data_IF_086299419906
#
_entry.id   IF_086299419906
#
_cell.length_a   1.000
_cell.length_b   1.000
_cell.length_c   1.000
_cell.angle_alpha   90.00
_cell.angle_beta   90.00
_cell.angle_gamma   90.00
#
_symmetry.space_group_name_H-M   'P 1'
#
loop_
_entity.id
_entity.type
_entity.pdbx_description
1 polymer ?
#
# COMPACT_ATOMS: atom_id res chain seq x y z
N UNK A 1 -19.94 7.84 -44.45
CA UNK A 1 -20.13 7.72 -43.08
C UNK A 1 -19.25 6.92 -42.06
N UNK A 2 -18.07 7.05 -42.27
CA UNK A 2 -17.53 6.33 -40.79
C UNK A 2 -17.29 6.79 -39.62
N UNK A 3 -18.19 6.72 -38.51
CA UNK A 3 -17.87 7.20 -37.25
C UNK A 3 -17.60 5.53 -36.48
N UNK A 4 -15.85 6.02 -35.91
CA UNK A 4 -15.18 5.33 -35.41
C UNK A 4 -16.08 5.55 -34.10
N UNK A 5 -15.76 4.15 -33.33
CA UNK A 5 -16.40 3.79 -31.80
C UNK A 5 -15.80 4.73 -30.95
N UNK A 6 -16.72 5.62 -30.04
CA UNK A 6 -16.26 6.31 -29.12
C UNK A 6 -15.65 4.87 -27.75
N UNK A 7 -14.23 4.78 -27.68
CA UNK A 7 -14.20 4.33 -26.44
C UNK A 7 -14.12 4.86 -25.35
N UNK A 8 -15.65 4.96 -24.80
CA UNK A 8 -15.89 5.41 -23.21
C UNK A 8 -16.64 4.49 -22.66
N UNK A 9 -15.13 3.81 -21.98
CA UNK A 9 -16.13 2.85 -20.93
C UNK A 9 -14.67 2.50 -19.74
N UNK A 10 -14.53 3.32 -19.06
CA UNK A 10 -14.03 3.17 -17.80
C UNK A 10 -14.65 2.08 -17.04
N UNK A 11 -14.81 0.81 -17.29
CA UNK A 11 -15.00 -0.61 -16.44
C UNK A 11 -13.98 -0.30 -15.47
N UNK A 12 -15.06 0.49 -14.30
CA UNK A 12 -14.94 -0.02 -12.64
C UNK A 12 -14.94 -0.93 -12.95
N UNK A 13 -14.27 -1.82 -13.05
CA UNK A 13 -14.08 -3.40 -12.35
C UNK A 13 -14.81 -2.89 -10.95
N UNK A 14 -15.59 -4.21 -10.30
CA UNK A 14 -15.50 -4.00 -8.88
C UNK A 14 -14.44 -4.26 -7.87
N UNK A 15 -13.72 -2.83 -7.56
CA UNK A 15 -12.39 -2.74 -7.45
C UNK A 15 -12.41 -3.52 -6.32
N UNK A 16 -11.40 -4.87 -6.66
CA UNK A 16 -11.19 -5.90 -6.04
C UNK A 16 -9.94 -5.60 -4.94
N UNK A 17 -10.18 -4.93 -4.13
CA UNK A 17 -9.17 -4.68 -3.05
C UNK A 17 -7.72 -5.40 -3.17
N UNK A 18 -6.28 -5.56 -3.73
CA UNK A 18 -5.41 -6.33 -3.30
C UNK A 18 -5.29 -7.16 -2.34
N UNK A 19 -5.32 -8.26 -2.14
CA UNK A 19 -5.25 -9.07 -0.68
C UNK A 19 -4.29 -8.63 0.17
N UNK A 20 -2.59 -7.72 -0.49
CA UNK A 20 -2.01 -7.24 0.35
C UNK A 20 -2.41 -6.15 0.98
N UNK A 21 -3.06 -4.96 0.07
CA UNK A 21 -3.76 -3.66 0.10
C UNK A 21 -4.23 -3.85 1.39
N UNK A 22 -5.15 -5.08 1.39
CA UNK A 22 -6.78 -5.10 2.19
C UNK A 22 -5.66 -5.54 3.90
N UNK A 23 -4.60 -6.54 3.78
CA UNK A 23 -3.89 -6.86 4.71
C UNK A 23 -3.12 -5.91 5.98
N UNK A 24 -2.32 -4.83 4.69
CA UNK A 24 -2.26 -3.97 5.50
C UNK A 24 -2.91 -2.81 6.08
N UNK A 25 -3.91 -2.82 5.32
CA UNK A 25 -5.25 -1.74 6.17
C UNK A 25 -5.31 -2.56 7.07
N UNK A 26 -6.22 -3.30 7.61
CA UNK A 26 -6.82 -4.17 8.59
C UNK A 26 -5.63 -4.27 9.42
N UNK A 27 -4.54 -4.32 9.48
CA UNK A 27 -3.02 -4.20 10.47
C UNK A 27 -2.70 -3.13 11.58
N UNK A 28 -3.41 -1.89 10.43
CA UNK A 28 -2.91 -0.64 11.00
C UNK A 28 -4.84 0.11 11.32
N UNK A 29 -5.58 -0.48 11.11
CA UNK A 29 -7.35 -0.05 11.42
C UNK A 29 -7.48 -1.35 12.86
N UNK A 30 -6.60 -1.22 13.73
CA UNK A 30 -6.68 -1.91 15.04
C UNK A 30 -7.63 -1.89 16.03
N UNK A 31 -8.72 -0.69 15.53
CA UNK A 31 -9.86 -0.42 16.15
C UNK A 31 -10.91 -0.37 15.23
N UNK A 32 -10.59 -1.01 14.38
CA UNK A 32 -11.88 -1.48 13.63
C UNK A 32 -13.17 -0.34 13.09
N UNK A 33 -12.46 0.53 12.83
CA UNK A 33 -13.26 2.07 12.66
C UNK A 33 -13.45 1.94 10.93
N UNK A 34 -12.42 0.94 9.99
CA UNK A 34 -13.32 0.54 9.01
C UNK A 34 -12.38 1.97 8.32
N UNK A 35 -11.52 2.86 8.72
CA UNK A 35 -10.84 4.04 7.99
C UNK A 35 -9.10 4.30 8.90
N UNK A 36 -8.30 4.48 8.27
CA UNK A 36 -7.13 4.92 8.82
C UNK A 36 -6.67 6.54 8.54
N UNK A 37 -6.72 7.31 10.06
CA UNK A 37 -6.05 8.74 10.12
C UNK A 37 -4.44 8.86 9.83
N UNK A 38 -4.05 9.76 9.17
CA UNK A 38 -2.95 10.29 8.32
C UNK A 38 -1.47 8.96 9.20
N UNK A 39 -1.39 9.37 10.56
CA UNK A 39 -0.52 8.89 11.00
C UNK A 39 -0.56 7.33 10.57
N UNK A 40 -1.43 6.55 10.51
CA UNK A 40 -1.30 5.01 10.45
C UNK A 40 -1.28 4.84 9.00
N UNK A 41 -2.03 5.68 8.06
CA UNK A 41 -1.84 5.57 6.78
C UNK A 41 -0.34 5.58 5.87
N UNK A 42 0.89 6.52 6.67
CA UNK A 42 1.75 6.54 6.33
C UNK A 42 2.62 4.88 6.65
N UNK A 43 2.10 4.39 7.80
CA UNK A 43 2.66 3.44 8.34
C UNK A 43 1.89 1.77 7.32
N UNK A 44 0.78 1.65 7.15
CA UNK A 44 0.36 1.17 6.02
C UNK A 44 1.13 1.32 4.70
N UNK A 45 1.33 2.20 4.45
CA UNK A 45 2.04 2.67 2.64
C UNK A 45 3.25 1.75 3.19
N UNK A 46 4.14 2.28 4.46
CA UNK A 46 5.62 1.52 4.65
C UNK A 46 5.36 -0.01 4.71
N UNK A 47 4.35 -0.60 5.24
CA UNK A 47 4.19 -2.04 4.90
C UNK A 47 4.11 -2.72 3.45
N UNK A 48 3.81 -1.67 2.74
CA UNK A 48 3.54 -2.07 1.22
C UNK A 48 4.64 -1.66 0.90
N UNK A 49 5.62 -0.99 1.03
CA UNK A 49 6.92 -0.55 0.58
C UNK A 49 6.41 0.36 -0.78
N UNK A 50 5.24 1.39 -0.72
CA UNK A 50 5.21 2.49 -1.27
C UNK A 50 5.49 3.75 -1.07
N UNK A 51 6.03 4.30 -2.38
CA UNK A 51 6.91 5.90 -2.15
C UNK A 51 6.01 6.96 -1.44
N UNK A 52 5.64 7.64 -0.25
CA UNK A 52 5.11 7.76 -0.23
C UNK A 52 5.25 9.22 0.36
N UNK A 53 7.22 9.65 -0.17
CA UNK A 53 7.50 10.61 0.78
C UNK A 53 7.54 11.94 -0.62
N UNK A 54 7.41 11.48 -1.99
CA UNK A 54 7.30 12.09 -3.33
C UNK A 54 6.50 13.35 -3.18
N UNK A 55 6.61 13.88 -3.92
CA UNK A 55 5.91 15.45 -4.18
C UNK A 55 4.40 15.04 -4.83
N UNK A 56 4.57 13.59 -5.78
CA UNK A 56 2.99 12.97 -6.21
C UNK A 56 2.27 12.04 -5.19
N UNK A 57 3.36 11.82 -4.05
CA UNK A 57 2.33 10.95 -3.02
C UNK A 57 1.67 11.98 -1.90
N UNK A 58 2.47 12.98 -2.00
CA UNK A 58 2.37 13.89 -0.96
C UNK A 58 0.77 14.36 -1.76
N UNK A 59 0.75 15.02 -3.03
CA UNK A 59 -0.40 15.54 -3.82
C UNK A 59 -1.64 14.90 -3.79
N UNK A 60 -1.49 13.43 -3.93
CA UNK A 60 -2.62 12.18 -3.48
C UNK A 60 -2.83 12.43 -1.88
N UNK A 61 -2.16 12.29 -0.89
CA UNK A 61 -2.57 12.46 0.34
C UNK A 61 -3.63 13.67 0.30
N UNK A 62 -3.21 14.39 -0.49
CA UNK A 62 -4.10 16.07 -0.17
C UNK A 62 -5.09 16.17 -1.08
N UNK A 63 -5.44 15.08 -2.24
CA UNK A 63 -6.67 14.74 -3.03
C UNK A 63 -7.36 14.26 -2.16
N UNK A 64 -6.81 13.19 -1.19
CA UNK A 64 -7.97 12.13 -0.33
C UNK A 64 -8.28 12.62 0.59
N UNK A 65 -7.75 13.63 1.17
CA UNK A 65 -7.71 14.55 2.38
C UNK A 65 -7.00 13.77 3.59
N UNK A 66 -6.18 12.68 3.32
CA UNK A 66 -5.24 12.41 4.05
C UNK A 66 -3.89 13.36 5.05
N UNK A 67 -4.16 14.23 4.53
CA UNK A 67 -3.12 15.60 5.10
C UNK A 67 -3.85 16.27 6.47
N UNK A 68 -5.31 15.87 6.43
CA UNK A 68 -6.23 16.40 7.30
C UNK A 68 -6.74 15.41 8.49
N UNK A 69 -7.26 15.99 9.80
CA UNK A 69 -8.29 14.99 10.75
C UNK A 69 -9.07 13.84 9.92
N UNK A 70 -9.22 13.74 8.57
CA UNK A 70 -10.14 12.90 7.48
C UNK A 70 -9.41 11.50 7.94
N UNK A 71 -10.23 10.61 8.40
CA UNK A 71 -9.58 9.22 8.27
C UNK A 71 -9.93 8.78 6.64
N UNK A 72 -9.15 8.10 6.41
CA UNK A 72 -9.16 7.82 4.59
C UNK A 72 -9.97 6.19 4.99
N UNK A 73 -10.81 5.58 3.68
CA UNK A 73 -11.86 4.09 3.98
C UNK A 73 -10.99 3.46 3.19
N UNK A 74 -10.72 2.35 3.19
CA UNK A 74 -10.32 1.26 2.53
C UNK A 74 -10.47 1.08 0.91
N UNK A 75 -11.14 1.21 0.48
CA UNK A 75 -11.45 2.57 -1.26
C UNK A 75 -10.36 3.18 -1.30
N UNK A 76 -10.61 4.56 -0.37
CA UNK A 76 -9.55 5.29 -0.75
C UNK A 76 -8.11 5.04 -0.41
N UNK A 77 -8.08 3.94 0.23
CA UNK A 77 -6.35 3.39 0.68
C UNK A 77 -6.32 2.78 -0.89
N UNK A 78 -7.07 1.69 -1.14
CA UNK A 78 -6.70 1.01 -2.45
C UNK A 78 -6.38 1.90 -3.51
N UNK A 79 -7.08 3.01 -3.89
CA UNK A 79 -7.06 3.94 -5.08
C UNK A 79 -5.93 4.20 -4.89
N UNK A 80 -5.67 4.96 -3.22
CA UNK A 80 -3.94 5.54 -3.53
C UNK A 80 -3.14 4.43 -3.72
N UNK A 81 -2.69 3.05 -3.12
CA UNK A 81 -1.89 2.21 -3.82
C UNK A 81 -1.11 2.19 -4.89
N UNK A 82 -2.97 2.03 -5.84
CA UNK A 82 -2.75 1.82 -7.67
C UNK A 82 -1.62 3.32 -7.99
N UNK A 83 -2.03 4.40 -7.27
CA UNK A 83 -1.57 6.09 -7.41
C UNK A 83 0.12 5.90 -7.39
N UNK A 84 0.46 5.05 -6.34
CA UNK A 84 1.62 5.40 -5.75
C UNK A 84 2.62 4.32 -6.65
N UNK A 85 3.54 4.40 -6.85
CA UNK A 85 4.81 3.70 -7.37
C UNK A 85 5.51 2.36 -6.19
N UNK A 86 5.40 1.33 -6.72
CA UNK A 86 6.15 0.35 -5.32
C UNK A 86 7.68 0.86 -5.84
N UNK A 87 8.61 1.22 -4.57
CA UNK A 87 10.15 1.44 -4.54
C UNK A 87 10.48 0.09 -5.73
N UNK A 88 11.31 0.24 -6.62
CA UNK A 88 11.67 -1.05 -7.66
C UNK A 88 12.62 -1.63 -6.07
N UNK A 89 12.70 -2.79 -5.53
CA UNK A 89 13.37 -3.41 -5.07
C UNK A 89 13.48 -4.83 -5.54
N UNK A 90 14.49 -5.47 -6.20
CA UNK A 90 14.63 -6.73 -6.37
C UNK A 90 13.69 -7.46 -6.11
N UNK A 91 12.91 -8.22 -6.76
CA UNK A 91 11.86 -9.34 -6.35
C UNK A 91 11.85 -10.12 -5.63
N UNK A 92 13.75 -10.59 -5.98
CA UNK A 92 14.08 -12.00 -4.54
C UNK A 92 14.59 -11.30 -3.94
N UNK A 93 14.78 -10.59 -3.65
CA UNK A 93 15.53 -9.59 -2.00
C UNK A 93 13.74 -9.17 -1.79
N UNK A 94 12.87 -8.77 -2.31
CA UNK A 94 11.28 -8.60 -2.04
C UNK A 94 11.19 -9.88 -1.28
N UNK A 95 10.91 -11.30 -1.82
CA UNK A 95 11.17 -12.49 -1.62
C UNK A 95 11.42 -12.95 -0.30
N UNK A 96 12.74 -12.52 -0.25
CA UNK A 96 14.06 -13.08 0.93
C UNK A 96 13.21 -12.10 2.04
N UNK A 97 13.06 -10.44 2.27
CA UNK A 97 12.62 -9.99 3.14
C UNK A 97 11.29 -10.11 3.91
N UNK A 98 10.55 -10.88 2.97
CA UNK A 98 9.19 -11.05 3.61
C UNK A 98 9.28 -12.38 3.53
N UNK A 99 9.76 -13.07 3.56
CA UNK A 99 10.13 -14.72 4.39
C UNK A 99 10.38 -14.90 5.54
N UNK A 100 11.51 -13.65 5.87
CA UNK A 100 12.19 -13.61 7.51
C UNK A 100 11.95 -12.75 8.01
N UNK A 101 11.00 -11.74 7.75
CA UNK A 101 10.26 -10.65 8.67
C UNK A 101 8.62 -11.82 8.78
N UNK A 102 9.24 -12.34 9.74
CA UNK A 102 8.24 -13.23 10.42
C UNK A 102 7.28 -12.14 11.64
N UNK A 103 7.44 -11.59 11.91
CA UNK A 103 6.67 -10.53 12.86
C UNK A 103 5.90 -9.47 11.72
N UNK A 104 6.60 -9.50 10.72
CA UNK A 104 5.51 -8.71 9.05
C UNK A 104 6.14 -7.52 9.64
N UNK A 105 7.09 -6.92 10.26
CA UNK A 105 6.88 -5.54 10.94
C UNK A 105 7.50 -4.64 9.30
N UNK A 106 8.02 -5.26 8.56
CA UNK A 106 8.28 -3.84 7.47
C UNK A 106 10.22 -4.03 7.90
N UNK A 107 10.20 -4.49 8.59
CA UNK A 107 12.42 -4.33 8.89
C UNK A 107 12.75 -5.67 9.54
N UNK A 108 13.82 -5.92 8.93
CA UNK A 108 14.04 -7.60 9.70
C UNK A 108 14.98 -6.97 11.01
N UNK A 109 14.56 -7.19 12.18
CA UNK A 109 15.36 -7.65 13.61
C UNK A 109 16.56 -8.19 13.30
N UNK A 110 17.02 -7.86 14.48
CA UNK A 110 18.33 -8.80 13.98
C UNK A 110 18.53 -10.51 14.41
N UNK A 111 17.09 -10.31 14.95
CA UNK A 111 17.03 -12.42 15.29
C UNK A 111 16.54 -12.64 13.61
N UNK A 112 15.56 -12.05 13.16
CA UNK A 112 15.16 -12.52 11.99
C UNK A 112 16.26 -11.96 10.45
N UNK A 113 17.34 -11.41 10.85
CA UNK A 113 18.67 -11.35 10.21
C UNK A 113 18.81 -12.61 10.40
N UNK A 114 19.53 -12.86 11.43
CA UNK A 114 20.14 -13.84 11.78
C UNK A 114 19.45 -15.25 11.01
N UNK A 115 18.09 -15.50 11.10
CA UNK A 115 17.76 -16.54 10.74
C UNK A 115 17.68 -16.50 8.97
N UNK A 116 17.77 -14.91 8.23
CA UNK A 116 17.81 -14.87 7.08
C UNK A 116 19.01 -15.62 6.86
N UNK A 117 20.33 -15.19 7.54
CA UNK A 117 22.04 -15.49 6.88
C UNK A 117 21.67 -17.04 7.02
N UNK A 118 21.06 -17.95 8.21
CA UNK A 118 21.03 -19.00 8.03
C UNK A 118 20.37 -19.98 7.23
N UNK A 119 19.44 -19.49 6.64
CA UNK A 119 18.73 -20.07 4.98
C UNK A 119 19.36 -19.79 4.15
N UNK A 120 20.41 -18.74 3.86
CA UNK A 120 21.41 -18.82 2.66
C UNK A 120 22.49 -19.63 2.22
#
# INVERSE_FOLDING_TARGET
>A
SNQEPRRDGHSRTPLTVPIEVRQAFNKHDSNGTGALGGHKLRLALDDLMLQHSTPKAVAIFRSVGADGNNPISLTEFAELCEMLEPVEVDTEVRRAFQRHDANRSGQLSNSELRAALRDM
#
